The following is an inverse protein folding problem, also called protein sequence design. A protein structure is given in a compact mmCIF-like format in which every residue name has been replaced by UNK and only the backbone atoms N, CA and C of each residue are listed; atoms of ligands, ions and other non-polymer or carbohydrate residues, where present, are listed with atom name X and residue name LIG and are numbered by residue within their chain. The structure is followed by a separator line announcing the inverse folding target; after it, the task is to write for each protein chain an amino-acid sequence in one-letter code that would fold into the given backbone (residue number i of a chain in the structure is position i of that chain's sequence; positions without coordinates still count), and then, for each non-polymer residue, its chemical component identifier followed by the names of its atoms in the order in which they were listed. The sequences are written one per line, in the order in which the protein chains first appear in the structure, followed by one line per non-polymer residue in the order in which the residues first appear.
data_IF_177774009357
#
_entry.id   IF_177774009357
#
_cell.length_a   1.000
_cell.length_b   1.000
_cell.length_c   1.000
_cell.angle_alpha   90.00
_cell.angle_beta   90.00
_cell.angle_gamma   90.00
#
_symmetry.space_group_name_H-M   'P 1'
#
loop_
_entity.id
_entity.type
_entity.pdbx_description
1 polymer ?
#
# COMPACT_ATOMS: atom_id res chain seq x y z
N UNK A 1 16.06 -8.84 -46.43
CA UNK A 1 16.33 -8.81 -44.77
C UNK A 1 15.85 -7.59 -43.64
N UNK A 2 15.42 -6.21 -44.95
CA UNK A 2 15.29 -5.18 -44.37
C UNK A 2 13.66 -4.96 -43.78
N UNK A 3 12.67 -5.73 -44.66
CA UNK A 3 11.24 -5.55 -44.05
C UNK A 3 10.74 -6.43 -42.95
N UNK A 4 11.20 -7.52 -43.00
CA UNK A 4 11.43 -8.70 -41.87
C UNK A 4 11.25 -7.33 -40.02
N UNK A 5 12.63 -7.15 -40.40
CA UNK A 5 13.23 -6.35 -39.35
C UNK A 5 12.13 -5.22 -38.89
N UNK A 6 11.37 -4.48 -39.96
CA UNK A 6 10.90 -3.53 -39.71
C UNK A 6 9.32 -3.34 -39.16
N UNK A 7 8.93 -4.70 -39.77
CA UNK A 7 7.33 -5.31 -39.56
C UNK A 7 7.29 -5.74 -37.66
N UNK A 8 8.99 -6.42 -37.21
CA UNK A 8 8.75 -6.78 -35.71
C UNK A 8 8.57 -5.71 -35.05
N UNK A 9 9.57 -4.89 -35.32
CA UNK A 9 9.61 -3.74 -34.45
C UNK A 9 8.01 -2.97 -34.69
N UNK A 10 7.47 -3.16 -35.47
CA UNK A 10 5.82 -2.44 -35.69
C UNK A 10 5.29 -3.19 -34.81
N UNK A 11 5.29 -4.45 -35.03
CA UNK A 11 4.42 -5.35 -34.01
C UNK A 11 5.04 -5.22 -32.30
N UNK A 12 5.87 -5.27 -32.13
CA UNK A 12 6.54 -4.89 -30.73
C UNK A 12 6.06 -3.54 -30.50
N UNK A 13 6.11 -2.50 -30.82
CA UNK A 13 5.48 -1.17 -30.54
C UNK A 13 3.69 -1.16 -30.41
N UNK A 14 3.39 -1.75 -31.29
CA UNK A 14 1.80 -1.95 -31.10
C UNK A 14 1.64 -2.73 -29.67
N UNK A 15 2.58 -3.85 -29.68
CA UNK A 15 2.28 -4.55 -28.25
C UNK A 15 1.89 -3.67 -27.46
N UNK A 16 2.99 -2.88 -26.99
CA UNK A 16 3.74 -1.87 -26.03
C UNK A 16 2.67 -1.05 -25.79
N UNK A 17 1.69 -0.43 -26.93
CA UNK A 17 0.62 0.39 -27.02
C UNK A 17 -0.80 0.21 -26.52
N UNK A 18 -0.65 -0.81 -26.98
CA UNK A 18 -2.12 -1.95 -26.18
C UNK A 18 -1.90 -2.01 -25.14
N UNK A 19 -0.49 -2.74 -24.41
CA UNK A 19 -0.42 -2.71 -22.91
C UNK A 19 -0.54 -1.71 -22.14
N UNK A 20 0.02 -0.54 -22.36
CA UNK A 20 -0.50 1.11 -22.01
C UNK A 20 -1.66 1.28 -21.82
N UNK A 21 -2.49 1.06 -23.10
CA UNK A 21 -3.86 1.70 -22.94
C UNK A 21 -4.63 0.35 -21.70
N UNK A 22 -4.00 -0.85 -21.89
CA UNK A 22 -5.08 -2.05 -21.28
C UNK A 22 -4.72 -1.24 -19.60
N UNK A 23 -3.76 -1.13 -19.35
CA UNK A 23 -3.00 -0.27 -17.93
C UNK A 23 -3.96 1.14 -17.41
N UNK A 24 -4.28 1.68 -18.18
CA UNK A 24 -4.72 2.78 -18.18
C UNK A 24 -6.20 2.93 -17.31
N UNK A 25 -6.85 1.55 -18.80
CA UNK A 25 -7.91 1.09 -18.43
C UNK A 25 -8.43 0.34 -17.09
N UNK A 26 -7.46 0.03 -16.63
CA UNK A 26 -7.67 -1.36 -15.36
C UNK A 26 -7.52 -0.09 -14.33
N UNK A 27 -6.50 0.69 -14.39
CA UNK A 27 -6.51 2.12 -13.15
C UNK A 27 -7.89 2.78 -13.39
N UNK A 28 -8.46 3.14 -14.58
CA UNK A 28 -9.62 4.32 -14.47
C UNK A 28 -11.04 3.38 -14.05
N UNK A 29 -10.25 2.03 -14.59
CA UNK A 29 -12.14 1.11 -13.66
C UNK A 29 -12.04 1.08 -12.47
N UNK A 30 -10.82 0.44 -11.86
CA UNK A 30 -10.72 0.54 -10.57
C UNK A 30 -11.02 1.96 -9.70
N UNK A 31 -10.14 3.32 -9.76
CA UNK A 31 -10.62 4.33 -9.46
C UNK A 31 -12.00 4.32 -9.59
N UNK A 32 -13.04 4.25 -10.23
CA UNK A 32 -14.52 4.30 -10.86
C UNK A 32 -15.23 3.55 -9.47
N UNK A 33 -14.42 2.32 -9.61
CA UNK A 33 -15.02 1.63 -8.40
C UNK A 33 -14.81 2.07 -6.54
N UNK A 34 -13.42 2.54 -6.65
CA UNK A 34 -13.21 3.06 -5.88
C UNK A 34 -14.66 4.25 -5.61
N UNK A 35 -14.88 4.89 -6.30
CA UNK A 35 -15.97 5.86 -6.52
C UNK A 35 -17.13 5.73 -5.71
N UNK A 36 -17.60 4.42 -6.89
CA UNK A 36 -18.68 3.99 -6.47
C UNK A 36 -18.98 3.38 -4.68
N UNK A 37 -18.08 2.64 -4.35
CA UNK A 37 -17.66 2.31 -3.42
C UNK A 37 -18.11 3.52 -2.23
N UNK A 38 -17.52 4.49 -2.74
CA UNK A 38 -17.42 6.03 -1.78
C UNK A 38 -19.24 6.37 -1.75
N UNK A 39 -20.00 6.40 -2.77
CA UNK A 39 -21.04 6.79 -3.02
C UNK A 39 -22.41 5.59 -2.20
N UNK A 40 -22.37 4.49 -2.18
CA UNK A 40 -22.98 3.57 -1.82
C UNK A 40 -22.60 3.64 -0.13
N UNK A 41 -21.84 4.37 0.29
CA UNK A 41 -21.18 4.35 2.24
C UNK A 41 -21.48 5.88 2.22
N UNK A 42 -21.90 6.77 1.37
CA UNK A 42 -22.03 7.93 1.82
C UNK A 42 -20.53 8.83 1.84
N UNK A 43 -19.42 8.31 1.23
CA UNK A 43 -18.49 9.07 1.57
C UNK A 43 -17.88 9.96 0.33
N UNK A 44 -16.98 10.63 0.81
CA UNK A 44 -16.59 11.47 -0.52
C UNK A 44 -15.30 10.22 -0.98
N UNK A 45 -15.05 10.11 -2.54
CA UNK A 45 -13.97 9.69 -3.07
C UNK A 45 -12.75 10.75 -2.92
N UNK A 46 -12.62 11.79 -2.55
CA UNK A 46 -11.26 12.60 -1.88
C UNK A 46 -10.78 11.80 -0.62
N UNK A 47 -11.45 10.83 0.30
CA UNK A 47 -11.38 10.53 1.61
C UNK A 47 -10.26 8.92 1.26
N UNK A 48 -10.32 8.59 0.06
CA UNK A 48 -9.63 7.19 -0.17
C UNK A 48 -8.65 7.46 -1.31
N UNK A 49 -7.49 6.89 -1.11
CA UNK A 49 -5.85 6.92 -1.64
C UNK A 49 -6.33 5.63 -2.52
N UNK A 50 -6.80 6.09 -3.78
CA UNK A 50 -5.82 4.36 -4.72
C UNK A 50 -4.72 4.26 -4.76
N UNK A 51 -3.82 3.41 -4.17
CA UNK A 51 -2.39 2.68 -3.83
C UNK A 51 -1.88 1.88 -5.09
N UNK A 52 -1.53 2.35 -6.10
CA UNK A 52 -0.95 0.97 -7.21
C UNK A 52 0.00 0.13 -6.40
N UNK A 53 -0.14 -0.81 -6.11
CA UNK A 53 1.16 -2.11 -6.16
C UNK A 53 1.68 -2.34 -6.70
N UNK A 54 3.22 -1.86 -6.94
CA UNK A 54 3.83 -2.32 -8.09
C UNK A 54 4.94 -3.35 -7.71
N UNK A 55 4.93 -4.06 -6.94
CA UNK A 55 5.99 -5.00 -6.74
C UNK A 55 6.22 -5.93 -8.19
N UNK A 56 6.90 -6.71 -8.67
CA UNK A 56 7.26 -7.45 -9.51
C UNK A 56 6.85 -6.88 -10.73
N UNK A 57 6.67 -5.50 -10.71
CA UNK A 57 6.26 -4.85 -12.14
C UNK A 57 7.48 -4.19 -12.50
N UNK A 58 7.50 -3.84 -14.21
CA UNK A 58 9.10 -3.02 -14.52
C UNK A 58 8.75 -1.35 -14.55
N UNK A 59 9.17 -0.15 -13.94
CA UNK A 59 8.97 0.63 -14.57
C UNK A 59 8.11 1.26 -15.25
N UNK A 60 8.52 0.96 -16.97
CA UNK A 60 7.43 1.31 -17.87
C UNK A 60 6.05 1.08 -18.03
N UNK A 61 5.61 -0.30 -16.82
CA UNK A 61 4.20 -0.37 -16.60
C UNK A 61 4.06 0.64 -15.62
N UNK A 62 4.48 1.06 -14.54
CA UNK A 62 3.96 1.89 -13.49
C UNK A 62 4.28 3.47 -14.16
N UNK A 63 4.88 3.85 -15.05
CA UNK A 63 5.05 4.87 -15.67
C UNK A 63 3.76 5.13 -17.03
N UNK A 64 3.18 3.83 -17.12
CA UNK A 64 1.86 4.24 -17.64
C UNK A 64 0.74 4.09 -16.85
N UNK A 65 0.77 3.93 -15.66
CA UNK A 65 -0.37 4.00 -14.47
C UNK A 65 -0.21 5.34 -14.15
N UNK A 66 1.09 5.84 -13.85
CA UNK A 66 1.40 6.80 -13.46
C UNK A 66 0.60 8.10 -14.67
N UNK A 67 0.91 7.98 -15.71
CA UNK A 67 0.19 8.92 -16.75
C UNK A 67 -1.12 8.71 -16.97
N UNK A 68 -1.89 7.68 -16.56
CA UNK A 68 -3.06 7.53 -16.40
C UNK A 68 -3.57 8.18 -15.17
N UNK A 69 -2.77 8.88 -14.46
CA UNK A 69 -2.82 9.68 -12.92
C UNK A 69 -2.57 9.07 -11.29
N UNK A 70 -2.07 8.02 -11.37
CA UNK A 70 -1.67 7.30 -10.41
C UNK A 70 -0.58 8.22 -9.77
N UNK A 71 -0.62 8.41 -8.11
CA UNK A 71 0.81 9.25 -7.37
C UNK A 71 1.35 8.38 -6.71
N UNK A 72 0.33 6.92 -5.96
CA UNK A 72 0.57 6.61 -5.07
C UNK A 72 0.96 5.33 -5.68
N UNK A 73 2.42 4.79 -4.96
CA UNK A 73 2.91 3.56 -5.68
C UNK A 73 3.14 2.75 -4.30
N UNK A 74 3.02 1.05 -4.03
CA UNK A 74 3.50 0.49 -3.11
C UNK A 74 4.53 -0.49 -3.07
N UNK A 75 5.39 -0.91 -2.86
CA UNK A 75 6.52 -1.85 -2.44
C UNK A 75 6.51 -3.04 -1.54
N UNK A 76 7.08 -3.71 -2.07
CA UNK A 76 7.50 -4.97 -0.38
C UNK A 76 8.46 -5.11 -0.15
N UNK A 77 9.41 -4.82 -1.05
CA UNK A 77 10.94 -5.03 -1.11
C UNK A 77 11.65 -3.67 -1.31
N UNK A 78 12.88 -3.57 -0.29
CA UNK A 78 13.44 -2.00 -0.09
C UNK A 78 14.73 -2.36 -1.18
N UNK A 79 14.78 -3.44 -1.61
CA UNK A 79 16.11 -3.42 -3.10
C UNK A 79 15.26 -2.85 -3.79
N UNK A 80 13.96 -2.90 -4.31
CA UNK A 80 12.82 -3.06 -5.50
C UNK A 80 12.42 -1.45 -5.43
N UNK A 81 12.16 -0.96 -4.22
CA UNK A 81 11.50 0.70 -3.98
C UNK A 81 12.85 1.24 -4.25
N UNK A 82 14.08 0.98 -3.61
CA UNK A 82 14.92 2.30 -3.90
C UNK A 82 16.09 2.33 -5.48
N UNK A 83 15.29 0.72 -6.01
CA UNK A 83 16.08 0.91 -7.51
C UNK A 83 14.68 1.68 -8.04
N UNK A 84 13.31 1.76 -8.24
CA UNK A 84 12.73 2.57 -8.41
C UNK A 84 12.64 3.84 -8.29
N UNK A 85 12.35 4.15 -7.30
CA UNK A 85 12.39 5.74 -7.08
C UNK A 85 13.41 6.36 -7.87
N UNK A 86 14.41 6.31 -8.08
CA UNK A 86 14.97 7.16 -9.17
C UNK A 86 14.30 7.35 -10.75
N UNK A 87 14.18 6.47 -10.95
CA UNK A 87 13.63 6.58 -12.31
C UNK A 87 11.84 6.79 -12.07
N UNK A 88 11.58 7.68 -11.54
CA UNK A 88 10.18 7.64 -11.72
C UNK A 88 10.15 8.86 -11.09
N UNK A 89 9.05 9.96 -11.68
CA UNK A 89 9.11 11.25 -11.13
C UNK A 89 8.75 11.76 -9.63
N UNK A 90 9.57 12.51 -9.49
CA UNK A 90 9.62 12.13 -8.05
C UNK A 90 8.15 13.15 -7.18
N UNK A 91 7.12 13.47 -8.00
CA UNK A 91 5.99 13.68 -7.12
C UNK A 91 5.11 12.45 -7.08
N UNK A 92 6.15 11.09 -7.16
CA UNK A 92 5.16 9.51 -6.59
C UNK A 92 5.54 9.64 -5.26
N UNK A 93 4.31 9.38 -4.51
CA UNK A 93 4.69 9.65 -3.06
C UNK A 93 4.62 7.46 -3.36
N UNK A 94 5.86 7.31 -2.68
CA UNK A 94 6.12 5.76 -2.14
C UNK A 94 5.77 5.22 -0.71
N UNK A 95 5.28 4.14 -1.04
CA UNK A 95 4.70 3.29 0.22
C UNK A 95 5.04 1.75 -0.17
N UNK A 96 5.94 1.57 1.60
CA UNK A 96 6.61 0.30 2.15
C UNK A 96 5.13 -0.44 2.69
N UNK A 97 4.71 -1.58 2.07
CA UNK A 97 3.67 -2.17 1.89
C UNK A 97 4.00 -3.76 2.93
N UNK A 98 4.91 -3.53 2.05
CA UNK A 98 5.55 -5.71 2.89
C UNK A 98 6.51 -5.34 4.07
N UNK A 99 6.24 -6.42 4.53
CA UNK A 99 7.12 -7.10 5.75
C UNK A 99 8.98 -6.51 5.50
N UNK A 100 9.09 -5.57 7.01
CA UNK A 100 10.50 -4.87 6.53
C UNK A 100 11.15 -4.82 7.85
N UNK A 101 12.63 -5.87 7.25
CA UNK A 101 13.09 -6.08 8.31
C UNK A 101 14.39 -4.94 8.61
N UNK A 102 14.76 -5.02 9.77
CA UNK A 102 15.42 -3.67 10.64
C UNK A 102 16.81 -3.18 10.52
N UNK A 103 17.74 -4.20 9.39
CA UNK A 103 18.62 -4.11 8.57
C UNK A 103 18.39 -3.14 7.39
N UNK A 104 16.87 -3.18 6.63
CA UNK A 104 16.97 -2.39 5.54
C UNK A 104 16.12 -0.88 5.86
N UNK A 105 15.63 -1.01 7.41
CA UNK A 105 14.93 0.62 7.38
C UNK A 105 16.17 1.47 7.20
N UNK A 106 17.47 1.56 7.02
CA UNK A 106 18.25 2.97 7.05
C UNK A 106 18.05 3.69 5.44
N UNK A 107 17.92 2.27 4.70
CA UNK A 107 17.52 2.69 3.51
C UNK A 107 16.41 3.21 2.76
N UNK A 108 15.59 3.33 3.81
CA UNK A 108 13.94 3.54 3.00
C UNK A 108 13.62 4.99 3.64
N UNK A 109 13.96 5.22 5.38
CA UNK A 109 13.59 6.15 6.32
C UNK A 109 13.54 7.48 5.68
N UNK A 110 13.90 8.02 4.21
CA UNK A 110 14.38 9.08 3.81
C UNK A 110 13.78 9.06 2.49
N UNK A 111 12.71 8.17 2.27
CA UNK A 111 12.69 7.98 0.90
C UNK A 111 11.04 7.72 0.55
N UNK A 112 10.13 7.19 1.93
CA UNK A 112 9.32 6.95 1.54
C UNK A 112 7.89 7.77 2.36
N UNK A 113 6.35 8.10 1.40
CA UNK A 113 5.81 8.65 2.24
C UNK A 113 5.28 8.09 3.36
N UNK A 114 5.23 6.39 3.52
CA UNK A 114 4.23 5.63 4.25
C UNK A 114 5.24 4.75 4.66
N UNK A 115 4.91 4.24 5.46
CA UNK A 115 5.55 2.89 6.18
C UNK A 115 4.30 2.03 7.07
N UNK A 116 3.41 1.08 6.56
CA UNK A 116 2.24 0.44 6.78
C UNK A 116 2.46 -0.57 7.18
N UNK A 117 3.63 -1.17 7.53
CA UNK A 117 3.79 -3.03 8.03
C UNK A 117 4.68 -2.28 9.39
N UNK A 118 4.58 -2.02 10.22
CA UNK A 118 4.95 -1.65 11.82
C UNK A 118 4.27 -2.58 12.40
N UNK A 119 4.65 -3.73 13.42
CA UNK A 119 4.48 -4.85 13.96
C UNK A 119 4.51 -4.97 15.72
N UNK A 120 6.01 -3.84 15.62
CA UNK A 120 6.90 -4.65 16.39
C UNK A 120 7.18 -2.88 16.90
N UNK A 121 7.70 -2.96 18.72
CA UNK A 121 8.25 -2.18 19.04
C UNK A 121 9.76 -1.95 18.76
N UNK A 122 10.10 -3.31 18.52
CA UNK A 122 11.97 -3.25 17.89
C UNK A 122 12.09 -2.20 16.32
N UNK A 123 11.03 -2.90 15.48
CA UNK A 123 11.03 -2.48 14.41
C UNK A 123 11.02 -0.73 14.51
N UNK A 124 9.94 -0.36 15.29
CA UNK A 124 9.24 1.01 15.38
C UNK A 124 11.21 1.52 15.73
N UNK A 125 11.43 1.21 17.15
CA UNK A 125 12.74 1.89 17.46
C UNK A 125 13.79 2.15 16.72
N UNK A 126 13.96 0.88 15.84
CA UNK A 126 14.55 0.99 14.55
C UNK A 126 14.23 1.84 13.57
N UNK A 127 13.27 2.25 13.07
CA UNK A 127 12.74 3.47 12.10
C UNK A 127 13.17 4.76 12.94
N UNK A 128 12.53 4.92 14.55
CA UNK A 128 13.30 6.17 15.10
C UNK A 128 14.46 6.35 14.81
N UNK A 129 15.19 5.70 15.08
CA UNK A 129 16.45 5.38 15.41
C UNK A 129 17.43 6.08 14.19
N UNK A 130 16.84 5.50 13.09
CA UNK A 130 17.76 5.98 11.52
C UNK A 130 16.90 7.17 11.49
N UNK A 131 15.47 7.46 11.82
CA UNK A 131 14.79 8.88 11.24
C UNK A 131 15.68 10.01 12.44
N UNK A 132 15.91 9.89 13.03
CA UNK A 132 16.81 11.40 14.15
C UNK A 132 17.69 11.32 13.26
N UNK A 133 18.75 10.39 12.96
CA UNK A 133 20.05 10.29 12.50
C UNK A 133 20.14 10.99 11.23
N UNK A 134 19.07 10.53 10.34
CA UNK A 134 18.83 11.42 9.33
C UNK A 134 18.42 12.71 8.58
N UNK A 135 17.73 13.25 10.37
CA UNK A 135 17.37 14.49 10.45
C UNK A 135 15.70 14.49 9.68
N UNK A 136 14.95 13.43 9.65
CA UNK A 136 13.60 13.48 9.32
C UNK A 136 12.67 12.80 9.69
N UNK A 137 11.29 12.97 9.13
CA UNK A 137 10.15 12.95 10.25
C UNK A 137 9.46 11.26 9.36
N UNK A 138 8.99 10.19 10.02
CA UNK A 138 8.82 9.21 9.60
C UNK A 138 7.35 8.69 9.73
N UNK A 139 6.22 8.90 9.14
CA UNK A 139 4.65 8.31 9.10
C UNK A 139 4.73 6.87 9.22
N UNK A 140 3.88 6.27 9.64
CA UNK A 140 4.21 4.70 10.29
C UNK A 140 2.14 4.44 10.44
N UNK A 141 2.30 3.41 10.24
CA UNK A 141 0.70 2.36 10.25
C UNK A 141 1.24 1.34 11.38
N UNK A 142 0.23 1.03 12.11
CA UNK A 142 0.13 -0.17 12.76
C UNK A 142 -0.18 -1.51 12.17
N UNK A 143 0.60 -2.51 11.49
CA UNK A 143 0.05 -3.82 11.33
C UNK A 143 -0.78 -4.29 12.03
N UNK A 144 -1.98 -4.93 11.84
CA UNK A 144 -2.81 -5.52 13.20
C UNK A 144 -3.51 -6.96 11.89
N UNK A 145 -2.84 -7.71 12.87
CA UNK A 145 -3.38 -9.33 12.08
C UNK A 145 -5.01 -9.01 12.87
N UNK A 146 -6.12 -8.70 12.15
CA UNK A 146 -7.61 -8.83 12.73
C UNK A 146 -8.16 -10.66 12.67
N UNK A 147 -7.16 -11.05 11.80
CA UNK A 147 -8.03 -12.38 11.31
C UNK A 147 -7.33 -13.12 12.60
N UNK A 148 -6.09 -13.30 12.98
CA UNK A 148 -5.46 -13.86 13.80
C UNK A 148 -5.09 -15.38 12.96
N UNK A 149 -4.35 -14.94 11.86
CA UNK A 149 -3.89 -16.04 10.86
C UNK A 149 -2.44 -16.62 11.26
N UNK A 150 -2.17 -17.44 12.18
CA UNK A 150 -0.63 -17.81 12.73
C UNK A 150 0.39 -17.71 11.92
N UNK A 151 0.25 -17.53 10.44
CA UNK A 151 1.12 -17.47 9.41
C UNK A 151 1.25 -15.79 8.96
N UNK A 152 0.73 -15.05 9.03
CA UNK A 152 0.37 -13.76 8.77
C UNK A 152 1.63 -12.95 9.85
N UNK A 153 2.14 -11.64 9.44
CA UNK A 153 2.46 -10.39 10.25
C UNK A 153 1.33 -9.72 10.93
N UNK A 154 1.82 -8.85 11.72
CA UNK A 154 0.81 -8.31 12.05
C UNK A 154 0.29 -8.41 14.37
N UNK A 155 0.55 -7.49 14.53
CA UNK A 155 0.47 -7.33 15.97
C UNK A 155 -1.28 -7.96 16.04
N UNK A 156 -1.38 -8.51 17.51
CA UNK A 156 -3.13 -8.39 17.65
C UNK A 156 -3.71 -7.69 18.27
N UNK A 157 -5.16 -7.33 18.08
CA UNK A 157 -6.00 -6.82 18.28
C UNK A 157 -5.75 -6.17 19.51
N UNK A 158 -5.55 -7.28 20.76
CA UNK A 158 -5.47 -7.17 21.95
C UNK A 158 -4.07 -6.07 22.94
N UNK A 159 -3.27 -6.45 21.66
CA UNK A 159 -1.85 -6.18 22.28
C UNK A 159 -1.35 -4.46 21.47
N UNK A 160 -2.48 -4.11 20.12
CA UNK A 160 -2.19 -2.77 19.57
C UNK A 160 -2.06 -1.77 20.59
N UNK A 161 -3.06 -1.32 21.49
CA UNK A 161 -3.07 -0.17 21.67
C UNK A 161 -2.07 0.08 22.56
N UNK A 162 -1.44 -1.07 23.41
CA UNK A 162 -0.11 -1.18 24.73
C UNK A 162 0.92 -0.87 23.06
N UNK A 163 1.27 -1.10 22.35
CA UNK A 163 2.07 -1.15 21.06
C UNK A 163 2.40 -0.13 21.15
N UNK A 164 0.93 1.09 20.39
CA UNK A 164 0.96 1.94 20.24
C UNK A 164 1.53 3.46 20.82
N UNK A 165 1.17 2.84 22.60
CA UNK A 165 1.92 3.70 23.59
C UNK A 165 3.46 4.07 23.79
N UNK A 166 3.88 2.70 23.51
CA UNK A 166 4.81 2.62 23.48
C UNK A 166 6.30 3.32 22.20
N UNK A 167 5.45 3.48 21.06
CA UNK A 167 5.83 3.42 20.22
C UNK A 167 5.71 5.22 20.33
N UNK A 168 4.78 5.97 20.62
CA UNK A 168 4.69 7.31 20.87
C UNK A 168 5.42 8.54 21.34
N UNK A 169 5.91 7.48 22.15
CA UNK A 169 6.62 7.99 22.79
C UNK A 169 8.33 8.57 21.81
N UNK A 170 8.39 7.66 20.68
CA UNK A 170 9.66 7.61 20.02
C UNK A 170 10.17 8.75 18.65
N UNK A 171 10.69 9.78 19.05
CA UNK A 171 10.92 10.52 18.31
C UNK A 171 11.55 10.12 16.97
N UNK A 172 11.00 11.03 16.01
CA UNK A 172 11.05 11.06 14.81
C UNK A 172 10.32 10.16 13.32
N UNK A 173 9.10 9.35 15.13
CA UNK A 173 8.40 8.84 13.67
C UNK A 173 6.98 8.98 14.12
N UNK A 174 5.30 9.18 13.27
CA UNK A 174 4.75 9.56 13.69
C UNK A 174 3.60 8.61 13.15
N UNK A 175 2.55 7.58 14.56
CA UNK A 175 1.92 7.05 14.43
C UNK A 175 0.20 7.53 13.57
N UNK A 176 -0.16 7.11 12.04
CA UNK A 176 -0.99 8.02 11.13
C UNK A 176 -2.33 7.07 11.17
N UNK A 177 -2.11 5.79 11.62
CA UNK A 177 -3.64 4.91 11.99
C UNK A 177 -3.05 3.68 11.54
N UNK A 178 -3.86 2.46 11.42
CA UNK A 178 -3.61 1.22 11.22
C UNK A 178 -3.97 0.66 9.78
N UNK A 179 -2.92 -0.85 9.50
CA UNK A 179 -3.12 -1.56 8.25
C UNK A 179 -3.93 -2.76 8.77
N UNK A 180 -4.14 -3.54 7.74
CA UNK A 180 -4.36 -4.71 8.31
C UNK A 180 -4.43 -5.58 6.62
N UNK A 181 -4.33 -6.91 6.46
CA UNK A 181 -4.44 -7.74 5.30
C UNK A 181 -5.25 -9.14 6.17
N UNK A 182 -6.62 -8.54 5.34
CA UNK A 182 -7.63 -9.62 5.47
C UNK A 182 -7.03 -11.01 4.49
N UNK A 183 -7.63 -12.38 5.13
CA UNK A 183 -7.86 -13.74 4.41
C UNK A 183 -8.37 -13.21 2.73
N UNK A 184 -7.16 -14.31 2.08
CA UNK A 184 -7.96 -14.31 0.80
C UNK A 184 -9.47 -15.19 1.00
N UNK A 185 -10.14 -14.92 0.10
CA UNK A 185 -11.45 -15.37 -0.26
C UNK A 185 -12.17 -15.45 -1.37
N UNK A 186 -13.07 -15.70 -1.43
CA UNK A 186 -13.97 -15.98 -2.78
C UNK A 186 -14.85 -14.64 -3.39
N UNK A 187 -15.80 -14.54 -1.60
CA UNK A 187 -16.61 -13.60 -1.89
C UNK A 187 -15.94 -12.64 -1.52
N UNK A 188 -16.14 -11.60 -1.57
CA UNK A 188 -15.09 -10.02 -0.46
C UNK A 188 -16.14 -10.07 0.43
N UNK A 189 -17.33 -9.95 0.77
CA UNK A 189 -18.08 -9.86 1.94
C UNK A 189 -17.65 -10.35 2.89
N UNK A 190 -17.09 -11.77 2.73
CA UNK A 190 -16.50 -12.74 3.71
C UNK A 190 -15.29 -11.64 4.63
N UNK A 191 -15.21 -10.70 4.15
CA UNK A 191 -14.06 -9.66 4.65
C UNK A 191 -14.26 -8.76 5.58
N UNK A 192 -15.76 -8.52 5.33
CA UNK A 192 -16.50 -7.20 5.48
C UNK A 192 -16.38 -6.96 7.24
N UNK A 193 -16.55 -8.39 7.85
CA UNK A 193 -15.94 -8.18 9.44
C UNK A 193 -14.98 -7.60 9.75
N UNK A 194 -13.68 -8.54 9.37
CA UNK A 194 -12.40 -7.64 9.17
C UNK A 194 -12.05 -6.50 8.83
N UNK A 195 -12.87 -5.35 8.02
CA UNK A 195 -12.48 -4.35 8.29
C UNK A 195 -13.37 -3.35 9.12
N UNK A 196 -14.64 -3.91 9.22
CA UNK A 196 -15.21 -3.52 10.47
C UNK A 196 -14.34 -2.95 11.98
N UNK A 197 -14.23 -4.59 12.23
CA UNK A 197 -12.74 -4.69 13.43
C UNK A 197 -11.83 -3.97 13.26
N UNK A 198 -11.35 -3.62 12.14
CA UNK A 198 -9.98 -2.95 12.32
C UNK A 198 -10.85 -1.21 12.38
N UNK A 199 -11.55 -1.14 11.73
CA UNK A 199 -12.57 0.59 11.94
C UNK A 199 -12.58 0.65 13.20
N UNK A 200 -13.02 -0.57 13.92
CA UNK A 200 -13.89 -0.25 15.34
C UNK A 200 -12.44 -0.13 16.02
N UNK A 201 -11.49 -1.12 15.79
CA UNK A 201 -10.25 -0.75 16.57
C UNK A 201 -9.76 1.01 16.39
N UNK A 202 -9.74 1.59 15.52
CA UNK A 202 -8.96 2.29 15.23
C UNK A 202 -10.08 3.18 15.63
N UNK A 203 -11.22 4.05 16.00
CA UNK A 203 -11.71 4.41 16.76
C UNK A 203 -12.11 4.40 18.26
N UNK A 204 -11.97 2.98 18.34
CA UNK A 204 -11.48 2.61 20.14
C UNK A 204 -9.87 3.46 20.45
N UNK A 205 -9.30 3.59 19.85
CA UNK A 205 -7.48 3.85 20.11
C UNK A 205 -7.80 5.19 20.15
N UNK A 206 -8.17 6.19 19.02
CA UNK A 206 -8.39 7.69 19.35
C UNK A 206 -9.04 7.95 19.92
N UNK A 207 -9.91 7.40 20.69
CA UNK A 207 -10.94 7.89 21.74
C UNK A 207 -9.90 7.75 23.32
N UNK A 208 -9.47 7.03 23.43
CA UNK A 208 -7.86 6.95 24.32
C UNK A 208 -7.35 8.17 24.68
N UNK A 209 -7.44 9.16 23.97
CA UNK A 209 -6.72 10.04 23.94
C UNK A 209 -5.28 10.43 23.99
N UNK A 210 -4.30 9.10 23.31
CA UNK A 210 -2.57 8.97 23.67
C UNK A 210 -2.25 9.88 22.51
N UNK A 211 -1.27 10.71 23.24
CA UNK A 211 -0.43 11.95 22.79
C UNK A 211 0.41 11.32 21.69
N UNK A 212 0.71 12.62 20.72
CA UNK A 212 1.15 12.49 19.06
C UNK A 212 1.10 10.99 18.47
N UNK A 213 0.05 10.79 18.13
CA UNK A 213 -1.03 9.75 17.23
C UNK A 213 -2.04 10.47 16.94
N UNK A 214 -2.32 9.83 15.70
CA UNK A 214 -3.95 10.04 14.83
C UNK A 214 -3.97 8.76 14.18
N UNK A 215 -5.37 8.15 14.25
CA UNK A 215 -6.10 7.24 13.75
C UNK A 215 -6.81 7.70 12.30
N UNK A 216 -6.12 8.15 11.42
CA UNK A 216 -7.17 9.13 10.71
C UNK A 216 -6.62 8.10 9.20
N UNK A 217 -5.98 7.34 9.12
CA UNK A 217 -5.72 6.69 7.95
C UNK A 217 -6.00 4.79 8.57
N UNK A 218 -6.61 4.13 7.46
CA UNK A 218 -7.14 2.57 7.16
C UNK A 218 -6.69 2.43 6.24
N UNK A 219 -5.18 1.54 6.05
CA UNK A 219 -5.22 0.88 4.74
C UNK A 219 -5.54 -0.41 4.73
N UNK A 220 -6.76 -1.03 4.24
CA UNK A 220 -7.37 -2.15 4.02
C UNK A 220 -7.48 -2.20 2.58
N UNK A 221 -8.02 -3.34 2.05
CA UNK A 221 -8.18 -4.14 0.98
C UNK A 221 -7.45 -4.26 -0.19
N UNK A 222 -7.81 -5.06 -1.02
CA UNK A 222 -6.62 -5.33 -1.93
C UNK A 222 -7.43 -5.88 -3.55
N UNK A 223 -6.90 -6.23 -4.11
CA UNK A 223 -7.34 -6.36 -5.45
C UNK A 223 -9.05 -6.99 -5.65
N UNK A 224 -9.28 -8.42 -4.39
CA UNK A 224 -10.54 -9.45 -4.55
C UNK A 224 -11.29 -8.25 -3.09
N UNK A 225 -11.08 -7.14 -2.79
CA UNK A 225 -12.08 -6.94 -1.89
C UNK A 225 -12.21 -5.23 -1.12
N UNK A 226 -11.58 -4.43 -2.43
CA UNK A 226 -11.37 -3.05 -1.90
C UNK A 226 -12.62 -2.01 -1.92
N UNK A 227 -13.80 -2.55 -2.92
CA UNK A 227 -14.84 -2.08 -2.56
C UNK A 227 -15.78 -2.14 -1.57
N UNK A 228 -15.60 -3.38 -0.69
CA UNK A 228 -16.10 -3.84 0.44
C UNK A 228 -15.14 -2.96 1.86
N UNK A 229 -13.99 -2.91 1.51
CA UNK A 229 -13.18 -1.80 2.76
C UNK A 229 -13.60 -0.72 2.49
N UNK A 230 -13.87 0.39 1.15
CA UNK A 230 -14.16 1.61 1.05
C UNK A 230 -15.00 2.17 1.33
N UNK A 231 -16.25 0.82 1.57
CA UNK A 231 -17.75 0.88 2.41
C UNK A 231 -17.37 1.19 3.66
N UNK A 232 -16.17 0.47 4.25
CA UNK A 232 -15.96 0.16 5.62
C UNK A 232 -15.43 0.69 6.04
N UNK A 233 -14.80 1.89 5.45
CA UNK A 233 -14.06 3.24 6.08
C UNK A 233 -12.55 3.01 5.61
N UNK A 234 -12.17 2.72 4.48
CA UNK A 234 -10.53 2.50 4.25
C UNK A 234 -10.45 3.40 3.27
N UNK A 235 -8.85 4.01 3.79
CA UNK A 235 -8.29 5.48 3.34
C UNK A 235 -7.14 5.50 2.33
N UNK A 236 -7.10 4.34 2.87
CA UNK A 236 -6.00 3.65 1.26
C UNK A 236 -6.59 1.92 1.44
N UNK A 237 -6.69 1.76 -0.09
CA UNK A 237 -6.99 0.64 -0.71
C UNK A 237 -5.81 0.04 -1.75
N UNK A 238 -5.13 -1.19 -1.92
CA UNK A 238 -3.96 -1.51 -2.54
C UNK A 238 -4.11 -2.30 -3.59
N UNK A 239 -4.12 -1.72 -4.50
CA UNK A 239 -4.84 -2.74 -5.41
C UNK A 239 -3.64 -3.05 -6.77
N UNK A 240 -2.86 -4.36 -6.83
CA UNK A 240 -2.08 -4.68 -7.72
C UNK A 240 -2.22 -5.72 -9.22
N UNK A 241 -2.84 -6.72 -8.65
CA UNK A 241 -3.40 -7.51 -10.00
C UNK A 241 -4.45 -6.66 -10.72
N UNK A 242 -5.58 -6.07 -10.14
CA UNK A 242 -6.43 -5.18 -10.83
C UNK A 242 -5.99 -4.19 -11.50
N UNK A 243 -4.75 -3.92 -11.44
CA UNK A 243 -3.79 -2.98 -11.96
C UNK A 243 -3.42 -3.38 -12.95
N UNK A 244 -2.18 -4.35 -12.65
CA UNK A 244 -0.96 -4.44 -13.38
C UNK A 244 -1.35 -6.02 -14.28
N UNK A 245 -2.72 -6.37 -13.79
CA UNK A 245 -2.91 -7.86 -13.93
C UNK A 245 -1.64 -8.97 -13.58
N UNK A 246 -2.10 -10.09 -13.84
CA UNK A 246 -1.58 -11.22 -12.73
C UNK A 246 0.16 -11.14 -13.12
N UNK A 247 0.52 -12.01 -12.32
CA UNK A 247 2.27 -11.99 -12.48
C UNK A 247 2.29 -13.03 -13.29
N UNK A 248 3.13 -12.91 -14.37
CA UNK A 248 3.82 -13.32 -15.42
C UNK A 248 5.15 -14.33 -14.88
N UNK A 249 4.82 -16.04 -14.51
CA UNK A 249 5.92 -16.59 -14.17
C UNK A 249 6.59 -17.10 -15.01
N UNK A 250 6.46 -17.04 -16.25
CA UNK A 250 6.74 -17.52 -17.56
C UNK A 250 8.52 -17.27 -17.46
N UNK A 251 8.91 -16.22 -17.04
CA UNK A 251 9.91 -15.76 -16.79
C UNK A 251 11.17 -15.91 -16.00
N UNK A 252 10.63 -16.91 -14.97
CA UNK A 252 11.49 -17.67 -13.75
C UNK A 252 12.18 -18.94 -14.46
N UNK A 253 13.23 -18.60 -15.04
CA UNK A 253 14.59 -19.81 -15.64
C UNK A 253 15.79 -19.61 -14.85
#
# INVERSE_FOLDING_TARGET
KSDTGKLERMADTMEETIQSMELAQNYKTVKENVTKACEQAGRSEQEVTLLAVSKTKPVDMLMDVYRAGARDFGENKVQELVDKIPQMPSDVRWHMIGHLQRNKVKYIVDKVYLIHSVDSLRLAEEISREAVKKQVEVNILIEVNVAQEESKFGTTVEETATLIREIATLPGIHIRGLMTIAPFVEDPEENRGYFQKLRQLAVDIGNKNIDNISMNILSMGMTGDYMVATQEGATIVRVGTGIFGERDYSNTI
#
